data_IF_273920242010
#
_entry.id   IF_273920242010
#
_cell.length_a   1.000
_cell.length_b   1.000
_cell.length_c   1.000
_cell.angle_alpha   90.00
_cell.angle_beta   90.00
_cell.angle_gamma   90.00
#
_symmetry.space_group_name_H-M   'P 1'
#
loop_
_entity.id
_entity.type
_entity.pdbx_description
1 polymer ?
#
# COMPACT_ATOMS: atom_id res chain seq x y z
N UNK A 1 3.74 12.17 -2.12
CA UNK A 1 3.66 10.85 -3.21
C UNK A 1 3.75 9.81 -2.51
N UNK A 2 2.89 9.21 -3.41
CA UNK A 2 2.66 7.43 -2.90
C UNK A 2 3.31 6.60 -4.03
N UNK A 3 3.87 5.90 -4.08
CA UNK A 3 4.57 5.64 -5.01
C UNK A 3 4.83 3.46 -4.76
N UNK A 4 4.32 2.80 -5.32
CA UNK A 4 4.38 1.04 -5.15
C UNK A 4 5.44 0.54 -6.29
N UNK A 5 6.46 -0.41 -5.91
CA UNK A 5 7.40 -0.81 -6.75
C UNK A 5 7.13 -2.60 -6.84
N UNK A 6 6.52 -2.80 -8.50
CA UNK A 6 6.02 -3.96 -8.74
C UNK A 6 7.45 -4.63 -9.41
N UNK A 7 7.36 -5.90 -8.55
CA UNK A 7 8.03 -7.32 -9.49
C UNK A 7 7.48 -8.28 -9.51
N UNK A 8 7.62 -9.28 -10.14
CA UNK A 8 7.45 -10.82 -10.03
C UNK A 8 8.37 -11.74 -8.94
N UNK A 9 8.04 -12.54 -8.34
CA UNK A 9 8.57 -13.52 -7.94
C UNK A 9 8.24 -14.80 -7.96
N UNK A 10 8.60 -15.83 -7.35
CA UNK A 10 8.94 -16.83 -7.53
C UNK A 10 7.64 -17.73 -7.16
N UNK A 11 6.78 -17.67 -6.31
CA UNK A 11 5.41 -17.61 -6.16
C UNK A 11 4.01 -16.77 -7.47
N UNK A 12 4.90 -15.98 -7.61
CA UNK A 12 3.94 -15.30 -8.64
C UNK A 12 4.35 -15.56 -10.20
N UNK A 13 4.79 -17.29 -10.11
CA UNK A 13 5.28 -17.41 -11.39
C UNK A 13 5.29 -15.94 -12.43
N UNK A 14 6.63 -15.12 -11.66
CA UNK A 14 6.69 -14.23 -12.61
C UNK A 14 5.91 -12.78 -12.88
N UNK A 15 5.35 -13.19 -12.55
CA UNK A 15 3.43 -11.89 -12.61
C UNK A 15 3.90 -11.09 -11.62
N UNK A 16 3.90 -9.47 -11.74
CA UNK A 16 3.89 -8.74 -11.24
C UNK A 16 3.00 -8.34 -9.65
N UNK A 17 3.66 -8.12 -8.74
CA UNK A 17 3.07 -7.93 -7.13
C UNK A 17 4.04 -6.48 -6.57
N UNK A 18 2.90 -6.11 -5.64
CA UNK A 18 3.36 -5.41 -5.14
C UNK A 18 4.57 -5.06 -3.98
N UNK A 19 5.80 -5.03 -4.17
CA UNK A 19 7.06 -5.42 -3.60
C UNK A 19 7.98 -4.45 -2.33
N UNK A 20 7.16 -3.29 -2.28
CA UNK A 20 6.97 -1.77 -1.86
C UNK A 20 6.16 -0.95 -1.77
N UNK A 21 5.74 -0.49 -1.36
CA UNK A 21 5.42 1.07 -1.08
C UNK A 21 5.64 1.89 -0.18
N UNK A 22 6.06 3.40 -0.86
CA UNK A 22 6.82 4.51 0.22
C UNK A 22 5.82 5.88 0.11
N UNK A 23 5.50 6.57 0.99
CA UNK A 23 4.86 7.45 1.17
C UNK A 23 6.00 8.67 1.42
N UNK A 24 6.11 9.44 0.87
CA UNK A 24 7.02 10.79 0.90
C UNK A 24 6.94 12.36 0.19
N UNK A 25 7.60 13.20 0.69
CA UNK A 25 7.95 14.58 0.46
C UNK A 25 7.02 15.30 0.80
N UNK A 26 6.72 16.68 0.31
CA UNK A 26 5.99 17.71 1.63
C UNK A 26 4.64 17.14 1.81
N UNK A 27 4.23 15.87 1.62
CA UNK A 27 3.10 15.70 2.03
C UNK A 27 2.96 14.66 3.19
N UNK A 28 4.81 14.69 4.06
CA UNK A 28 4.66 14.14 5.46
C UNK A 28 5.73 15.24 5.73
N UNK A 29 6.02 16.19 5.58
CA UNK A 29 6.85 17.39 6.25
C UNK A 29 7.97 16.58 5.93
N UNK A 30 8.44 16.26 5.16
CA UNK A 30 9.91 15.65 4.28
C UNK A 30 10.22 14.82 4.64
N UNK A 31 9.43 13.32 5.73
CA UNK A 31 9.41 12.36 5.91
C UNK A 31 9.28 11.43 5.02
N UNK A 32 9.55 10.41 5.10
CA UNK A 32 9.67 9.16 4.19
C UNK A 32 9.31 8.15 4.75
N UNK A 33 8.36 7.00 4.60
CA UNK A 33 7.18 5.95 5.42
C UNK A 33 7.74 4.55 3.80
N UNK A 34 7.98 3.81 4.44
CA UNK A 34 8.45 2.76 3.60
C UNK A 34 7.96 1.09 4.02
N UNK A 35 6.84 0.55 3.43
CA UNK A 35 6.90 -0.68 3.67
C UNK A 35 7.27 -2.04 3.04
N UNK A 36 7.63 -3.13 3.04
CA UNK A 36 8.14 -4.22 2.61
C UNK A 36 7.33 -5.39 3.16
N UNK A 37 7.85 -6.39 2.39
CA UNK A 37 6.71 -7.23 2.79
C UNK A 37 7.80 -8.29 3.89
N UNK A 38 7.44 -8.87 5.02
CA UNK A 38 7.72 -10.21 6.11
C UNK A 38 9.41 -10.58 5.64
N UNK A 39 9.35 -11.34 5.20
CA UNK A 39 10.46 -11.82 4.54
C UNK A 39 11.57 -11.26 4.24
N UNK A 40 13.06 -11.76 5.13
CA UNK A 40 14.08 -10.90 4.93
C UNK A 40 14.34 -10.72 3.33
N UNK A 41 14.36 -11.73 2.65
CA UNK A 41 14.27 -12.23 1.15
C UNK A 41 13.88 -10.87 0.05
N UNK A 42 13.25 -10.15 0.78
CA UNK A 42 12.48 -9.28 -0.37
C UNK A 42 12.28 -7.56 0.97
N UNK A 43 13.10 -8.00 1.28
CA UNK A 43 13.86 -6.64 2.67
C UNK A 43 12.63 -6.68 4.01
N UNK A 44 11.85 -7.18 4.46
CA UNK A 44 11.60 -7.31 6.00
C UNK A 44 10.80 -6.43 7.13
N UNK A 45 10.80 -5.04 6.19
CA UNK A 45 10.87 -4.13 7.23
C UNK A 45 9.72 -2.92 7.27
N UNK A 46 9.36 -2.36 8.40
CA UNK A 46 8.82 -0.87 8.08
C UNK A 46 9.93 0.10 8.50
N UNK A 47 10.26 1.01 7.03
CA UNK A 47 11.62 1.84 7.63
C UNK A 47 10.69 3.27 7.74
N UNK A 48 11.23 4.13 8.78
CA UNK A 48 10.84 6.01 8.81
C UNK A 48 12.15 6.54 8.61
N UNK A 49 12.07 7.63 7.51
CA UNK A 49 13.48 7.79 7.25
C UNK A 49 14.91 7.12 6.99
N UNK A 50 14.41 5.62 6.67
CA UNK A 50 15.67 4.64 5.91
C UNK A 50 15.85 3.33 7.27
N UNK A 51 15.20 4.41 8.87
CA UNK A 51 16.05 3.58 9.76
C UNK A 51 14.10 2.36 9.99
N UNK A 52 14.67 1.20 10.68
CA UNK A 52 13.77 0.11 11.14
C UNK A 52 12.81 0.73 11.89
N UNK A 53 11.54 0.34 12.12
CA UNK A 53 10.17 1.42 12.84
C UNK A 53 9.58 -0.48 13.23
N UNK A 54 9.08 -0.41 14.10
CA UNK A 54 7.72 -1.11 14.57
C UNK A 54 8.06 -2.37 14.25
N UNK A 55 9.27 -3.04 14.92
CA UNK A 55 9.59 -4.59 14.50
C UNK A 55 8.67 -5.67 15.65
N UNK A 56 8.13 -4.60 16.43
CA UNK A 56 6.75 -5.61 16.85
C UNK A 56 5.40 -4.35 16.78
N UNK A 57 4.11 -5.35 16.98
CA UNK A 57 3.27 -4.14 17.15
C UNK A 57 2.92 -3.00 17.53
N UNK A 58 3.00 -2.04 17.26
CA UNK A 58 2.58 -0.68 18.15
C UNK A 58 2.13 0.35 17.31
N UNK A 59 2.31 1.58 17.33
CA UNK A 59 1.81 2.73 17.08
C UNK A 59 2.94 3.79 16.75
N UNK A 60 3.59 4.29 15.68
CA UNK A 60 3.82 5.52 16.16
C UNK A 60 3.80 6.95 14.91
N UNK A 61 3.92 7.64 15.77
CA UNK A 61 3.55 9.13 15.14
C UNK A 61 5.05 9.69 14.61
N UNK A 62 4.70 9.85 12.95
CA UNK A 62 6.02 10.26 12.00
C UNK A 62 5.82 11.51 12.13
N UNK A 63 4.74 12.21 12.02
CA UNK A 63 5.01 13.75 12.04
C UNK A 63 3.23 14.45 12.20
N UNK A 64 3.08 15.63 12.03
CA UNK A 64 1.54 16.06 12.67
C UNK A 64 0.72 15.60 11.12
N UNK A 65 0.05 14.90 11.42
CA UNK A 65 -0.73 13.99 10.62
C UNK A 65 -0.75 13.20 9.44
N UNK A 66 0.60 12.49 10.38
CA UNK A 66 0.43 11.05 9.54
C UNK A 66 1.15 10.23 11.38
N UNK A 67 0.35 9.02 11.38
CA UNK A 67 0.40 7.99 11.95
C UNK A 67 0.85 6.81 11.42
N UNK A 68 1.25 5.99 11.70
CA UNK A 68 1.57 4.31 11.52
C UNK A 68 1.07 3.42 12.55
N UNK A 69 0.22 2.48 12.36
CA UNK A 69 -0.07 1.42 13.17
C UNK A 69 0.35 0.29 12.71
N UNK A 70 1.14 -0.43 13.32
CA UNK A 70 1.34 -1.82 13.05
C UNK A 70 1.17 -3.02 13.73
N UNK A 71 -0.44 -3.95 13.09
CA UNK A 71 -1.20 -4.95 14.25
C UNK A 71 -1.27 -5.87 13.67
N UNK A 72 -2.21 -6.96 13.52
CA UNK A 72 -3.08 -7.91 13.18
C UNK A 72 -4.45 -7.60 12.57
N UNK A 73 -5.25 -6.11 13.01
CA UNK A 73 -6.63 -6.19 12.81
C UNK A 73 -6.58 -5.64 11.75
N UNK A 74 -8.14 -6.13 11.10
CA UNK A 74 -8.74 -5.68 9.73
C UNK A 74 -8.79 -6.50 8.71
N UNK A 75 -10.26 -6.44 7.94
CA UNK A 75 -10.80 -7.14 6.99
C UNK A 75 -9.69 -8.01 6.28
N UNK A 76 -9.60 -8.75 5.67
CA UNK A 76 -8.52 -9.52 4.68
C UNK A 76 -8.96 -8.86 3.22
N UNK A 77 -8.24 -8.48 2.11
CA UNK A 77 -8.88 -8.92 1.04
C UNK A 77 -9.43 -10.25 0.41
N UNK A 78 -8.57 -11.43 0.69
CA UNK A 78 -8.32 -12.76 0.32
C UNK A 78 -9.06 -13.02 1.84
N UNK A 79 -10.12 -13.48 2.25
CA UNK A 79 -10.91 -14.70 3.05
C UNK A 79 -10.02 -15.52 2.86
N UNK A 80 -9.68 -16.39 1.97
CA UNK A 80 -9.04 -17.59 2.07
C UNK A 80 -7.65 -17.54 2.40
N UNK A 81 -6.98 -16.42 2.97
CA UNK A 81 -5.77 -16.13 3.72
C UNK A 81 -6.06 -15.81 5.28
N UNK A 82 -7.34 -15.71 5.57
CA UNK A 82 -7.84 -15.98 6.87
C UNK A 82 -6.91 -16.97 8.00
N UNK A 83 -6.64 -17.73 7.31
CA UNK A 83 -5.72 -18.92 8.19
C UNK A 83 -4.27 -18.56 8.41
N UNK A 84 -3.91 -17.37 8.25
CA UNK A 84 -2.84 -16.71 8.43
C UNK A 84 -2.81 -15.91 9.85
N UNK A 85 -1.62 -15.01 10.65
CA UNK A 85 -1.98 -14.22 11.27
C UNK A 85 -1.69 -13.17 10.87
N UNK A 86 -2.45 -12.14 10.55
CA UNK A 86 -2.32 -10.94 9.86
C UNK A 86 -1.15 -9.91 10.48
N UNK A 87 -0.47 -9.29 9.50
CA UNK A 87 0.23 -8.38 9.64
C UNK A 87 -0.08 -6.69 8.72
N UNK A 88 -0.05 -6.29 9.48
CA UNK A 88 -1.33 -5.22 8.54
C UNK A 88 -0.48 -3.71 9.49
N UNK A 89 -0.23 -2.74 8.22
CA UNK A 89 0.03 -1.19 8.61
C UNK A 89 -0.51 -0.62 8.18
N UNK A 90 -1.43 0.20 9.03
CA UNK A 90 -2.67 1.35 9.19
C UNK A 90 -1.66 2.45 9.26
N UNK A 91 -1.65 3.22 8.11
CA UNK A 91 -1.21 4.83 7.69
C UNK A 91 -2.21 5.59 8.03
N UNK A 92 -2.70 6.63 8.96
CA UNK A 92 -3.51 7.63 8.77
C UNK A 92 -2.60 8.90 8.39
N UNK A 93 -2.66 8.97 7.04
CA UNK A 93 -2.08 10.33 6.47
C UNK A 93 -2.70 11.87 6.08
N UNK A 94 -2.09 13.07 5.61
CA UNK A 94 -2.98 14.43 5.46
C UNK A 94 -3.98 13.81 4.71
N UNK A 95 -4.53 14.88 4.32
CA UNK A 95 -6.16 14.94 3.48
C UNK A 95 -6.86 13.90 3.84
N UNK A 96 -7.08 13.59 5.32
CA UNK A 96 -7.87 12.34 5.67
C UNK A 96 -7.76 10.97 4.62
N UNK A 97 -5.95 11.08 4.11
CA UNK A 97 -6.06 9.23 3.59
C UNK A 97 -5.67 8.89 3.89
N UNK A 98 -6.29 7.57 4.15
CA UNK A 98 -6.11 6.09 5.08
C UNK A 98 -5.24 5.34 3.93
N UNK A 99 -4.04 4.56 4.61
CA UNK A 99 -3.41 3.64 3.50
C UNK A 99 -3.30 2.28 4.50
N UNK A 100 -3.80 1.38 4.03
CA UNK A 100 -3.89 -0.18 4.89
C UNK A 100 -2.85 -0.85 3.71
N UNK A 101 -2.05 -1.41 4.68
CA UNK A 101 -0.87 -2.14 3.95
C UNK A 101 -0.79 -3.50 4.22
N UNK A 102 -1.03 -4.57 3.58
CA UNK A 102 -1.42 -5.43 3.92
C UNK A 102 -0.19 -6.70 3.67
N UNK A 103 0.85 -7.19 4.91
CA UNK A 103 2.35 -7.75 4.77
C UNK A 103 2.29 -9.05 4.59
N UNK A 104 2.22 -9.70 3.33
CA UNK A 104 2.85 -10.79 2.93
C UNK A 104 3.95 -11.62 3.72
N UNK A 105 4.39 -12.69 3.37
CA UNK A 105 5.68 -13.72 3.10
C UNK A 105 6.88 -12.58 2.22
N UNK A 106 6.19 -12.48 1.15
CA UNK A 106 6.60 -12.13 -0.32
C UNK A 106 6.11 -10.76 -0.91
N UNK A 107 5.15 -10.33 -0.39
CA UNK A 107 4.30 -9.68 -1.07
C UNK A 107 3.51 -8.78 -0.41
N UNK A 108 2.91 -7.66 -0.88
CA UNK A 108 2.17 -6.77 -0.28
C UNK A 108 0.57 -6.48 -0.88
N UNK A 109 -0.40 -6.14 -0.21
CA UNK A 109 -1.80 -5.81 -0.49
C UNK A 109 -2.03 -4.26 -0.18
N UNK A 110 -3.32 -4.09 -0.64
CA UNK A 110 -3.10 -2.10 -0.49
C UNK A 110 -4.70 -2.29 -0.48
N UNK A 111 -4.87 -1.57 0.76
CA UNK A 111 -6.09 -0.80 0.16
C UNK A 111 -5.60 0.68 0.67
N UNK A 112 -6.16 1.78 0.02
CA UNK A 112 -6.64 3.20 -0.24
C UNK A 112 -7.39 3.79 -0.03
N UNK A 113 -7.97 5.00 1.07
CA UNK A 113 -8.88 5.21 1.12
C UNK A 113 -8.91 6.66 1.09
N UNK A 114 -9.49 7.16 0.28
CA UNK A 114 -8.99 8.74 -0.09
C UNK A 114 -10.66 9.59 -0.94
N UNK A 115 -10.71 10.88 -0.88
CA UNK A 115 -11.63 11.57 -1.89
C UNK A 115 -11.50 11.13 -3.61
N UNK A 116 -11.86 11.17 -4.33
CA UNK A 116 -11.82 11.50 -5.71
C UNK A 116 -11.35 12.76 -6.14
N UNK A 117 -10.01 12.30 -6.98
CA UNK A 117 -9.18 13.66 -7.09
C UNK A 117 -10.27 14.21 -8.14
N UNK A 118 -10.42 15.40 -8.09
CA UNK A 118 -11.39 16.46 -9.00
C UNK A 118 -11.40 16.33 -10.48
N UNK A 119 -9.61 15.98 -11.03
CA UNK A 119 -9.93 15.72 -12.52
C UNK A 119 -9.97 14.41 -12.67
N UNK A 120 -10.01 13.32 -11.60
CA UNK A 120 -10.33 11.98 -12.01
C UNK A 120 -9.28 11.25 -11.59
N UNK A 121 -9.26 9.96 -11.52
CA UNK A 121 -7.57 9.25 -11.13
C UNK A 121 -7.96 7.68 -12.16
N UNK A 122 -6.68 7.02 -12.40
CA UNK A 122 -6.74 5.81 -13.02
C UNK A 122 -5.47 5.05 -12.89
N UNK A 123 -5.10 3.95 -13.11
CA UNK A 123 -4.08 3.03 -12.50
C UNK A 123 -4.21 1.69 -12.63
N UNK A 124 -3.58 1.02 -12.02
CA UNK A 124 -3.45 -0.23 -11.73
C UNK A 124 -4.26 -1.13 -11.17
N UNK A 125 -4.89 -0.36 -10.34
CA UNK A 125 -5.95 -0.28 -9.13
C UNK A 125 -7.34 0.02 -9.87
N UNK A 126 -7.46 0.68 -11.06
CA UNK A 126 -8.81 1.19 -11.63
C UNK A 126 -8.41 2.51 -11.50
N UNK A 127 -9.96 3.59 -11.71
CA UNK A 127 -10.17 4.61 -11.92
C UNK A 127 -11.07 5.20 -11.16
N UNK A 128 -11.78 4.56 -10.08
CA UNK A 128 -12.51 4.94 -8.65
C UNK A 128 -13.22 5.91 -8.96
N UNK A 129 -14.16 5.03 -10.08
CA UNK A 129 -15.48 5.56 -10.09
C UNK A 129 -17.01 4.99 -9.48
N UNK A 130 -16.49 4.13 -8.90
CA UNK A 130 -17.55 3.44 -8.24
C UNK A 130 -17.82 2.27 -8.91
N UNK A 131 -17.82 1.94 -10.32
CA UNK A 131 -18.25 1.15 -11.11
C UNK A 131 -16.94 -0.17 -11.30
N UNK A 132 -16.98 -1.11 -10.16
CA UNK A 132 -15.92 -2.40 -10.66
C UNK A 132 -15.92 -3.16 -11.85
N UNK A 133 -16.55 -2.44 -12.63
CA UNK A 133 -16.83 -3.37 -13.90
C UNK A 133 -16.13 -3.07 -14.57
N UNK A 134 -15.12 -2.22 -14.72
CA UNK A 134 -14.45 -1.63 -15.84
C UNK A 134 -13.20 -1.59 -15.11
N UNK A 135 -13.09 -2.20 -13.85
CA UNK A 135 -11.64 -2.18 -13.30
C UNK A 135 -10.30 -3.67 -13.80
N UNK A 136 -11.06 -4.22 -14.68
CA UNK A 136 -10.40 -5.55 -15.16
C UNK A 136 -9.58 -5.43 -16.01
N UNK A 137 -8.18 -6.10 -15.70
CA UNK A 137 -6.89 -5.51 -16.61
C UNK A 137 -7.45 -5.33 -17.89
N UNK A 138 -8.43 -6.23 -18.51
CA UNK A 138 -8.43 -5.36 -20.17
C UNK A 138 -8.89 -4.30 -20.62
N UNK A 139 -9.55 -3.76 -19.83
CA UNK A 139 -10.39 -2.85 -19.58
C UNK A 139 -9.30 -1.08 -19.23
N UNK A 140 -8.98 -1.71 -17.70
CA UNK A 140 -7.37 -0.64 -17.76
C UNK A 140 -6.69 -0.72 -18.80
N UNK A 141 -5.73 -1.67 -18.89
CA UNK A 141 -4.89 -1.79 -20.43
C UNK A 141 -5.40 -0.88 -21.31
N UNK A 142 -6.63 -0.94 -21.75
CA UNK A 142 -7.46 -0.02 -22.73
C UNK A 142 -7.36 1.21 -22.61
N UNK A 143 -7.77 2.08 -21.01
CA UNK A 143 -7.37 2.81 -21.02
C UNK A 143 -6.09 3.70 -20.65
N UNK A 144 -5.21 2.99 -20.50
CA UNK A 144 -3.85 3.02 -20.35
C UNK A 144 -3.45 3.83 -18.95
N UNK A 145 -3.94 3.50 -18.20
CA UNK A 145 -4.47 4.41 -16.81
C UNK A 145 -3.05 4.86 -16.49
N UNK A 146 -4.05 6.40 -15.64
CA UNK A 146 -2.84 7.09 -15.99
C UNK A 146 -3.57 8.38 -14.57
N UNK A 147 -2.66 9.05 -13.54
CA UNK A 147 -3.19 9.87 -12.46
C UNK A 147 -2.95 11.20 -13.41
N UNK A 148 -3.97 12.16 -13.35
CA UNK A 148 -4.04 13.66 -14.18
C UNK A 148 -4.06 14.43 -13.01
N UNK A 149 -3.12 15.49 -12.84
CA UNK A 149 -2.84 16.44 -11.88
C UNK A 149 -4.12 17.72 -12.64
#
# INVERSE_FOLDING_TARGET
KIQGRFMGTVYTYGLAATQKVVVAGNFLNGHKIEVQPMEHAYGGHILVDGKPVLTSFGTLKVCDGATITYDGIGELPDKAASKWESRIVHMELPQNITFTVYRWGNYLDLKLEMAPLAKGQDGSCGNFNGDPSDDTTAAILSRGGRVTD
#
